data_IF_759986483306
#
_entry.id   IF_759986483306
#
_cell.length_a   1.000
_cell.length_b   1.000
_cell.length_c   1.000
_cell.angle_alpha   90.00
_cell.angle_beta   90.00
_cell.angle_gamma   90.00
#
_symmetry.space_group_name_H-M   'P 1'
#
loop_
_entity.id
_entity.type
_entity.pdbx_description
1 polymer ?
#
# COMPACT_ATOMS: atom_id res chain seq x y z
N UNK A 1 -0.01 5.77 16.60
CA UNK A 1 -0.29 5.48 15.20
C UNK A 1 -1.05 4.80 14.75
N UNK A 2 -0.88 2.80 14.93
CA UNK A 2 -2.15 2.14 14.83
C UNK A 2 -3.16 2.48 14.39
N UNK A 3 -3.75 2.82 15.49
CA UNK A 3 -5.31 2.85 16.06
C UNK A 3 -5.82 3.84 14.70
N UNK A 4 -5.42 4.87 14.35
CA UNK A 4 -5.57 5.77 13.54
C UNK A 4 -5.46 5.51 11.88
N UNK A 5 -4.81 4.86 11.52
CA UNK A 5 -4.60 3.89 10.30
C UNK A 5 -5.88 2.95 10.38
N UNK A 6 -5.96 2.18 11.56
CA UNK A 6 -6.90 0.65 11.65
C UNK A 6 -8.35 1.88 11.46
N UNK A 7 -8.45 3.13 12.38
CA UNK A 7 -9.82 3.67 11.55
C UNK A 7 -10.00 4.33 10.14
N UNK A 8 -8.98 4.26 9.64
CA UNK A 8 -9.10 4.85 7.99
C UNK A 8 -9.64 3.67 7.55
N UNK A 9 -9.32 2.50 8.26
CA UNK A 9 -9.69 1.58 6.87
C UNK A 9 -11.17 0.94 6.62
N UNK A 10 -11.49 1.13 8.28
CA UNK A 10 -12.79 0.83 8.62
C UNK A 10 -14.07 2.02 8.85
N UNK A 11 -13.71 2.62 8.54
CA UNK A 11 -14.75 4.53 8.16
C UNK A 11 -15.17 4.62 6.78
N UNK A 12 -16.27 4.67 6.70
CA UNK A 12 -17.30 4.63 5.73
C UNK A 12 -16.52 5.52 4.64
N UNK A 13 -16.46 6.85 5.20
CA UNK A 13 -15.49 7.75 3.78
C UNK A 13 -14.65 7.57 3.58
N UNK A 14 -13.61 6.48 4.03
CA UNK A 14 -12.76 6.59 3.16
C UNK A 14 -13.02 4.84 2.09
N UNK A 15 -13.74 4.33 2.62
CA UNK A 15 -14.66 3.44 1.61
C UNK A 15 -14.88 4.33 0.02
N UNK A 16 -15.67 5.06 0.61
CA UNK A 16 -16.76 6.01 -0.14
C UNK A 16 -15.27 7.18 -1.42
N UNK A 17 -14.09 7.49 -0.64
CA UNK A 17 -13.14 8.02 -1.13
C UNK A 17 -12.38 7.65 -2.17
N UNK A 18 -11.95 6.23 -1.63
CA UNK A 18 -10.87 5.39 -2.23
C UNK A 18 -11.67 4.10 -3.40
N UNK A 19 -12.86 3.71 -3.66
CA UNK A 19 -13.50 3.02 -4.61
C UNK A 19 -13.51 3.48 -5.52
N UNK A 20 -13.26 3.13 -6.75
CA UNK A 20 -13.12 3.62 -8.21
C UNK A 20 -15.04 3.31 -8.48
N UNK A 21 -15.93 2.66 -7.77
CA UNK A 21 -17.50 2.66 -8.14
C UNK A 21 -18.43 2.72 -7.23
N UNK A 22 -19.19 3.26 -7.32
CA UNK A 22 -20.39 3.17 -6.11
C UNK A 22 -20.91 1.90 -5.32
N UNK A 23 -20.38 0.94 -6.56
CA UNK A 23 -20.81 -0.64 -6.06
C UNK A 23 -19.67 -1.38 -5.33
N UNK A 24 -18.89 -0.79 -5.36
CA UNK A 24 -17.18 -1.32 -5.12
C UNK A 24 -17.27 -1.41 -3.53
N UNK A 25 -16.92 -2.51 -2.70
CA UNK A 25 -16.95 -2.81 -1.47
C UNK A 25 -18.19 -2.55 -0.63
N UNK A 26 -19.34 -2.66 -0.99
CA UNK A 26 -20.43 -2.26 -0.42
C UNK A 26 -21.23 -3.56 0.25
N UNK A 27 -20.42 -4.55 0.09
CA UNK A 27 -21.43 -5.94 0.62
C UNK A 27 -19.19 -6.68 1.21
N UNK A 28 -19.90 -7.37 2.58
CA UNK A 28 -18.83 -8.29 2.96
C UNK A 28 -18.63 -9.71 2.45
N UNK A 29 -17.69 -9.49 1.46
CA UNK A 29 -17.02 -11.13 0.77
C UNK A 29 -15.82 -11.01 1.48
N UNK A 30 -15.09 -11.84 0.85
CA UNK A 30 -13.88 -12.54 1.30
C UNK A 30 -12.19 -11.36 1.36
N UNK A 31 -12.99 -10.52 0.19
CA UNK A 31 -12.09 -8.88 0.38
C UNK A 31 -12.60 -8.12 0.62
N UNK A 32 -13.03 -7.65 1.75
CA UNK A 32 -13.09 -6.43 2.21
C UNK A 32 -12.75 -5.26 1.83
N UNK A 33 -12.74 -4.41 1.88
CA UNK A 33 -11.81 -3.03 1.51
C UNK A 33 -10.45 -2.83 2.57
N UNK A 34 -10.91 -2.94 3.46
CA UNK A 34 -9.55 -3.27 4.95
C UNK A 34 -9.19 -4.52 4.90
N UNK A 35 -9.82 -5.94 4.52
CA UNK A 35 -8.34 -6.82 4.58
C UNK A 35 -7.94 -6.45 2.64
N UNK A 36 -8.26 -6.29 2.16
CA UNK A 36 -7.82 -6.04 0.50
C UNK A 36 -6.58 -5.16 0.93
N UNK A 37 -6.66 -3.91 1.44
CA UNK A 37 -5.47 -3.06 1.92
C UNK A 37 -4.87 -3.09 2.87
N UNK A 38 -5.29 -3.90 3.38
CA UNK A 38 -4.04 -4.59 4.80
C UNK A 38 -3.15 -5.81 4.31
N UNK A 39 -3.76 -6.41 2.98
CA UNK A 39 -3.41 -8.01 2.33
C UNK A 39 -1.91 -6.81 1.32
N UNK A 40 -2.33 -5.38 0.76
CA UNK A 40 -1.52 -5.32 -0.63
C UNK A 40 -0.48 -4.04 0.79
N UNK A 41 -0.48 -3.68 1.54
CA UNK A 41 0.44 -3.04 2.34
C UNK A 41 1.28 -4.56 3.30
N UNK A 42 1.07 -4.96 3.17
CA UNK A 42 2.20 -6.54 3.82
C UNK A 42 2.89 -6.88 2.53
N UNK A 43 4.15 -6.81 2.96
CA UNK A 43 5.56 -7.05 2.15
C UNK A 43 5.89 -8.38 1.84
N UNK A 44 5.13 -8.63 0.40
CA UNK A 44 5.10 -9.68 0.11
C UNK A 44 6.14 -10.84 -0.12
N UNK A 45 6.80 -11.67 0.23
CA UNK A 45 7.87 -12.62 0.33
C UNK A 45 7.72 -13.71 -0.94
N UNK A 46 6.54 -13.99 -1.12
CA UNK A 46 6.83 -15.38 -1.64
C UNK A 46 5.51 -15.04 -3.00
N UNK A 47 4.98 -16.17 -3.46
CA UNK A 47 3.88 -15.89 -4.61
C UNK A 47 2.40 -15.81 -3.85
N UNK A 48 1.66 -14.87 -5.03
CA UNK A 48 0.68 -14.38 -4.25
C UNK A 48 -0.38 -15.19 -3.81
N UNK A 49 0.10 -16.47 -4.12
CA UNK A 49 -1.18 -17.71 -3.38
C UNK A 49 -0.91 -17.71 -2.28
N UNK A 50 0.56 -18.08 -2.15
CA UNK A 50 0.98 -18.37 -0.61
C UNK A 50 0.68 -17.26 0.35
N UNK A 51 1.13 -15.89 -0.09
CA UNK A 51 0.68 -14.89 0.30
C UNK A 51 -0.70 -15.09 1.18
N UNK A 52 -1.51 -15.26 0.29
CA UNK A 52 -3.28 -14.81 0.34
C UNK A 52 -3.30 -16.05 1.27
N UNK A 53 -2.98 -17.66 1.13
CA UNK A 53 -2.79 -18.45 2.56
C UNK A 53 -2.74 -18.16 3.65
N UNK A 54 -1.48 -17.92 3.46
CA UNK A 54 -0.86 -17.20 5.00
C UNK A 54 -1.44 -15.80 5.55
N UNK A 55 -1.74 -14.86 4.97
CA UNK A 55 -2.26 -13.73 5.60
C UNK A 55 -4.06 -14.39 6.02
N UNK A 56 -4.71 -15.14 5.47
CA UNK A 56 -5.62 -15.52 5.98
C UNK A 56 -5.56 -15.83 6.93
N UNK A 57 -4.48 -17.02 6.95
CA UNK A 57 -4.87 -17.90 8.47
C UNK A 57 -3.96 -17.14 9.06
N UNK A 58 -3.69 -16.02 9.51
CA UNK A 58 -3.61 -15.11 9.98
C UNK A 58 -4.32 -14.39 10.62
N UNK A 59 -5.52 -13.96 10.05
CA UNK A 59 -6.09 -13.31 10.30
C UNK A 59 -7.17 -14.34 11.02
N UNK A 60 -7.56 -15.54 10.52
CA UNK A 60 -8.30 -16.49 11.09
C UNK A 60 -7.60 -17.36 12.56
N UNK A 61 -6.59 -16.78 13.28
CA UNK A 61 -5.67 -17.24 14.03
C UNK A 61 -5.57 -18.96 13.97
N UNK A 62 -5.45 -19.05 12.97
CA UNK A 62 -5.28 -20.71 12.44
C UNK A 62 -4.02 -21.16 11.59
N UNK A 63 -3.63 -22.28 11.77
CA UNK A 63 -2.41 -22.70 10.93
C UNK A 63 -2.91 -22.70 9.47
N UNK A 64 -4.42 -22.95 8.85
CA UNK A 64 -4.32 -22.82 7.70
C UNK A 64 -5.58 -22.30 7.63
N UNK A 65 -5.80 -21.38 6.07
CA UNK A 65 -7.06 -20.52 6.04
C UNK A 65 -8.43 -21.65 5.55
N UNK A 66 -9.18 -21.32 5.99
CA UNK A 66 -10.57 -22.04 6.23
C UNK A 66 -10.88 -21.89 4.82
N UNK A 67 -10.49 -20.04 4.46
CA UNK A 67 -11.06 -19.79 3.21
C UNK A 67 -10.01 -18.97 2.58
N UNK A 68 -10.15 -18.74 1.39
CA UNK A 68 -8.95 -18.15 1.01
C UNK A 68 -9.52 -17.62 -0.79
N UNK A 69 -9.51 -16.29 -0.39
CA UNK A 69 -9.69 -15.99 -1.85
C UNK A 69 -8.54 -15.88 -3.35
N UNK A 70 -9.05 -16.51 -3.92
CA UNK A 70 -8.70 -16.83 -5.47
C UNK A 70 -7.53 -15.70 -5.78
N UNK A 71 -6.23 -15.44 -6.37
CA UNK A 71 -5.56 -14.64 -7.00
C UNK A 71 -6.56 -13.72 -8.57
N UNK A 72 -7.67 -14.61 -9.09
CA UNK A 72 -8.37 -13.69 -9.71
C UNK A 72 -8.95 -12.57 -8.96
N UNK A 73 -9.46 -13.11 -8.20
CA UNK A 73 -10.19 -12.40 -7.31
C UNK A 73 -9.70 -11.12 -6.22
N UNK A 74 -8.67 -11.46 -6.15
CA UNK A 74 -7.71 -10.41 -5.74
C UNK A 74 -7.25 -8.90 -6.68
N UNK A 75 -6.98 -9.94 -7.87
CA UNK A 75 -6.57 -8.80 -9.05
C UNK A 75 -8.28 -7.85 -9.51
N UNK A 76 -9.46 -8.73 -9.39
CA UNK A 76 -10.32 -7.71 -9.52
C UNK A 76 -10.64 -6.77 -8.40
N UNK A 77 -10.54 -7.35 -6.99
CA UNK A 77 -11.08 -6.49 -6.04
C UNK A 77 -9.63 -5.01 -6.11
N UNK A 78 -8.37 -5.61 -6.49
CA UNK A 78 -7.28 -4.29 -7.09
C UNK A 78 -8.01 -2.67 -7.80
N UNK A 79 -8.48 -3.56 -8.63
CA UNK A 79 -8.99 -3.09 -10.03
C UNK A 79 -10.20 -2.08 -9.51
N UNK A 80 -10.79 -2.09 -8.45
CA UNK A 80 -12.00 -1.23 -7.70
C UNK A 80 -11.29 -0.17 -6.84
N UNK A 81 -10.18 -0.34 -6.56
CA UNK A 81 -9.74 0.14 -5.33
C UNK A 81 -8.26 1.56 -6.12
N UNK A 82 -9.01 2.69 -5.53
CA UNK A 82 -7.89 3.97 -6.03
C UNK A 82 -6.04 3.76 -5.12
N UNK A 83 -5.36 3.90 -6.41
CA UNK A 83 -3.74 3.70 -5.83
C UNK A 83 -4.22 5.14 -4.52
N UNK A 84 -4.44 5.79 -5.15
CA UNK A 84 -4.21 7.24 -3.90
C UNK A 84 -4.44 7.05 -2.64
N UNK A 85 -5.21 5.59 -2.05
CA UNK A 85 -4.82 5.38 -0.64
C UNK A 85 -3.82 5.47 -0.45
N UNK A 86 -2.97 4.47 -0.79
CA UNK A 86 -1.78 4.13 -0.08
C UNK A 86 -0.36 5.63 0.01
N UNK A 87 -0.44 6.80 -0.97
CA UNK A 87 0.01 8.26 -0.30
C UNK A 87 -0.95 8.75 0.43
N UNK A 88 -2.48 8.51 0.97
CA UNK A 88 -3.40 8.81 2.02
C UNK A 88 -2.93 8.36 3.11
N UNK A 89 -3.09 7.27 3.35
CA UNK A 89 -2.37 6.32 5.00
C UNK A 89 -0.94 6.81 4.99
N UNK A 90 -0.68 7.04 4.09
CA UNK A 90 1.44 7.02 4.55
C UNK A 90 1.31 8.85 4.78
N UNK A 91 0.34 9.48 4.25
CA UNK A 91 0.14 11.00 4.54
C UNK A 91 0.06 10.83 6.26
N UNK A 92 -1.42 10.41 6.67
CA UNK A 92 -1.69 10.11 8.14
C UNK A 92 -0.75 9.91 9.08
N UNK A 93 -0.33 8.73 8.54
CA UNK A 93 0.67 8.13 9.59
C UNK A 93 1.76 8.77 10.13
N UNK A 94 2.35 10.12 8.62
CA UNK A 94 3.58 10.84 9.06
C UNK A 94 3.15 11.89 10.07
N UNK A 95 1.40 12.41 9.66
CA UNK A 95 1.04 13.16 9.99
C UNK A 95 1.15 12.79 11.89
N UNK A 96 0.11 11.96 12.03
CA UNK A 96 0.20 11.39 13.60
C UNK A 96 1.58 11.14 13.92
N UNK A 97 2.56 10.72 13.45
CA UNK A 97 4.21 10.87 14.20
C UNK A 97 3.96 12.25 14.43
N UNK A 98 4.34 13.14 13.50
CA UNK A 98 4.41 14.35 13.58
C UNK A 98 3.72 15.39 14.90
N UNK A 99 2.77 15.49 15.18
CA UNK A 99 1.74 15.47 16.54
C UNK A 99 2.36 15.06 17.96
N UNK A 100 3.22 13.91 17.79
CA UNK A 100 3.53 13.13 18.89
C UNK A 100 4.95 13.57 19.38
N UNK A 101 5.62 14.24 17.98
CA UNK A 101 6.97 14.61 19.04
C UNK A 101 7.92 15.77 18.11
N UNK A 102 8.55 15.95 18.81
CA UNK A 102 9.05 17.01 18.61
C UNK A 102 10.55 16.95 17.15
N UNK A 103 10.41 17.21 16.19
CA UNK A 103 11.70 16.63 15.19
C UNK A 103 13.05 17.31 15.73
N UNK A 104 14.02 16.64 15.63
CA UNK A 104 15.39 17.03 16.46
C UNK A 104 15.79 18.02 14.67
N UNK A 105 16.39 18.40 15.06
CA UNK A 105 17.28 19.70 14.22
C UNK A 105 19.13 19.63 14.29
N UNK A 106 19.54 19.34 13.30
CA UNK A 106 20.80 19.72 13.59
C UNK A 106 21.46 20.64 13.22
N UNK A 107 22.13 21.23 13.70
CA UNK A 107 22.83 22.96 13.45
C UNK A 107 21.19 23.49 13.15
N UNK A 108 20.23 23.63 13.66
CA UNK A 108 19.03 23.87 13.05
C UNK A 108 18.25 24.11 12.02
N UNK A 109 19.13 22.83 11.02
CA UNK A 109 18.15 22.26 9.83
C UNK A 109 17.83 20.99 10.29
N UNK A 110 16.80 20.53 9.55
CA UNK A 110 16.36 19.46 9.18
C UNK A 110 17.37 18.31 8.13
N UNK A 111 17.56 17.13 8.89
CA UNK A 111 18.46 16.35 7.65
C UNK A 111 17.82 15.60 7.40
N UNK A 112 17.41 14.98 6.32
CA UNK A 112 16.99 14.27 5.11
C UNK A 112 17.92 13.65 4.48
N UNK A 113 18.00 12.36 4.52
CA UNK A 113 18.46 11.45 3.35
C UNK A 113 18.18 11.03 2.51
N UNK A 114 18.27 10.81 0.97
CA UNK A 114 17.79 10.35 0.18
C UNK A 114 18.07 8.87 -0.38
N UNK A 115 17.46 8.17 -0.51
CA UNK A 115 17.40 6.63 -1.14
C UNK A 115 16.67 6.51 -2.42
N UNK A 116 17.50 5.85 -3.25
CA UNK A 116 16.48 5.48 -4.94
C UNK A 116 16.85 4.45 -5.04
N UNK A 117 15.61 3.92 -5.69
CA UNK A 117 16.15 2.99 -7.16
C UNK A 117 14.96 2.92 -8.05
N UNK A 118 15.74 1.91 -8.97
CA UNK A 118 15.02 1.78 -10.06
C UNK A 118 14.31 0.20 -10.12
N UNK A 119 12.82 0.48 -10.54
CA UNK A 119 12.09 -0.68 -11.15
C UNK A 119 11.79 -1.20 -12.28
N UNK A 120 12.19 -2.31 -12.68
CA UNK A 120 11.32 -2.58 -14.11
C UNK A 120 10.16 -3.33 -13.86
N UNK A 121 9.30 -2.25 -14.77
CA UNK A 121 8.06 -2.96 -15.08
C UNK A 121 7.46 -4.00 -15.76
N UNK A 122 6.18 -4.31 -15.83
CA UNK A 122 5.36 -5.47 -16.94
C UNK A 122 5.53 -4.54 -18.04
N UNK A 123 5.15 -5.05 -19.33
CA UNK A 123 5.54 -4.95 -20.76
C UNK A 123 3.94 -4.72 -20.75
N UNK A 124 3.43 -3.20 -20.93
CA UNK A 124 1.91 -2.90 -21.32
C UNK A 124 2.30 -1.12 -21.47
N UNK A 125 1.30 -1.14 -22.80
CA UNK A 125 1.49 0.25 -23.35
C UNK A 125 1.67 1.84 -22.65
N UNK A 126 0.40 1.60 -21.37
CA UNK A 126 -0.19 2.81 -20.78
C UNK A 126 1.16 2.78 -19.61
N UNK A 127 1.66 1.87 -19.89
CA UNK A 127 3.31 2.18 -18.64
C UNK A 127 4.18 2.82 -19.71
N UNK A 128 4.30 2.38 -20.69
CA UNK A 128 5.37 2.89 -21.62
C UNK A 128 5.07 4.38 -21.91
N UNK A 129 3.21 4.56 -22.20
CA UNK A 129 3.00 6.19 -22.10
C UNK A 129 3.42 7.30 -20.95
N UNK A 130 2.98 6.49 -20.25
CA UNK A 130 3.41 6.97 -18.78
C UNK A 130 4.65 6.83 -18.37
N UNK A 131 5.94 6.55 -18.16
CA UNK A 131 6.90 6.40 -17.49
C UNK A 131 8.50 6.43 -19.22
N UNK A 132 7.60 6.47 -20.21
CA UNK A 132 8.38 6.63 -21.93
C UNK A 132 8.76 5.45 -21.72
N UNK A 133 8.70 5.05 -23.42
CA UNK A 133 9.75 3.82 -23.82
C UNK A 133 11.15 4.16 -23.85
N UNK A 134 11.56 2.76 -23.42
CA UNK A 134 13.56 2.67 -24.19
C UNK A 134 13.34 2.34 -25.27
N UNK A 135 14.75 2.26 -25.95
CA UNK A 135 15.18 1.58 -27.32
C UNK A 135 14.91 0.36 -27.11
N UNK A 136 15.24 -0.07 -26.18
CA UNK A 136 15.88 -1.60 -26.20
C UNK A 136 15.30 -2.20 -24.08
N UNK A 137 15.18 -2.95 -23.82
CA UNK A 137 14.51 -3.37 -23.01
C UNK A 137 13.26 -2.97 -22.08
N UNK A 138 12.70 -3.33 -20.82
CA UNK A 138 11.43 -3.29 -20.02
C UNK A 138 11.14 -1.48 -19.64
N UNK A 139 10.31 -1.33 -19.59
CA UNK A 139 9.86 0.16 -19.12
C UNK A 139 10.51 -0.02 -17.54
N UNK A 140 10.94 0.86 -17.35
CA UNK A 140 11.36 1.58 -16.10
C UNK A 140 11.04 2.29 -15.25
N UNK A 141 10.97 2.56 -14.15
CA UNK A 141 10.65 3.27 -12.99
C UNK A 141 11.19 3.76 -11.91
N UNK A 142 11.48 4.84 -11.33
CA UNK A 142 12.37 5.56 -10.26
C UNK A 142 11.42 5.63 -9.21
N UNK A 143 11.72 4.85 -7.98
CA UNK A 143 11.39 5.14 -6.79
C UNK A 143 12.08 5.75 -6.13
N UNK A 144 12.11 6.90 -5.04
CA UNK A 144 12.78 7.54 -4.32
C UNK A 144 12.30 7.80 -2.73
N UNK A 145 12.85 7.64 -1.90
CA UNK A 145 12.32 7.84 -0.33
C UNK A 145 13.17 8.89 0.08
N UNK A 146 12.31 9.65 0.67
CA UNK A 146 12.92 11.13 2.00
C UNK A 146 13.36 10.34 2.95
N UNK A 147 14.19 9.92 3.78
CA UNK A 147 13.98 9.94 5.11
C UNK A 147 14.64 10.75 5.85
N UNK A 148 14.00 10.79 7.40
CA UNK A 148 13.81 12.24 8.13
C UNK A 148 15.05 11.43 9.24
N UNK A 149 16.48 12.24 9.10
CA UNK A 149 17.43 11.76 10.09
C UNK A 149 17.66 11.75 11.57
N UNK A 150 16.39 12.84 11.94
CA UNK A 150 16.23 13.38 13.15
C UNK A 150 15.77 12.46 13.65
N UNK A 151 15.28 11.19 13.64
CA UNK A 151 14.17 10.28 14.50
C UNK A 151 15.24 9.11 14.15
N UNK A 152 16.12 8.80 13.91
CA UNK A 152 17.31 7.34 13.78
C UNK A 152 18.26 7.41 14.64
N UNK A 153 18.77 8.78 15.03
CA UNK A 153 19.98 8.81 15.78
C UNK A 153 19.74 9.17 17.08
#
# INVERSE_FOLDING_TARGET
MYDQIKQALFSPEWIERFRRSENAFTRTRDLPFHRLVSFLLNLRKGSTEQELKGFFATLEEQPLASATPTVSGLCKARQRLSAEIFPALNRQAIETFRAGWATPLWHGFRLLAVDGTTLRLPNHSALEGYFGAQPSGPVLARASMLYDLGHEL
#
